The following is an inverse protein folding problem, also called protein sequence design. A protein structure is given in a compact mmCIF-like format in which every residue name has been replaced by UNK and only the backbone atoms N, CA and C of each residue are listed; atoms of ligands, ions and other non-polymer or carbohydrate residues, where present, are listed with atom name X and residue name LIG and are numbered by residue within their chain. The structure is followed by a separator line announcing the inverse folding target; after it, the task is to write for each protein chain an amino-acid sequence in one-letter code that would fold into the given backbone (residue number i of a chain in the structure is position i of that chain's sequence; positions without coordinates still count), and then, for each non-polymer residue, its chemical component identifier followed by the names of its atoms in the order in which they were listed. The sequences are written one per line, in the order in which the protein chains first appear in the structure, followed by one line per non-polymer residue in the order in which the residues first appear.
data_IF_876918949407
#
_entry.id   IF_876918949407
#
_cell.length_a   1.000
_cell.length_b   1.000
_cell.length_c   1.000
_cell.angle_alpha   90.00
_cell.angle_beta   90.00
_cell.angle_gamma   90.00
#
_symmetry.space_group_name_H-M   'P 1'
#
loop_
_entity.id
_entity.type
_entity.pdbx_description
1 polymer ?
#
# COMPACT_ATOMS: atom_id res chain seq x y z
N UNK A 1 -6.46 -20.23 -4.25
CA UNK A 1 -6.74 -19.44 -5.45
C UNK A 1 -5.81 -19.70 -6.88
N UNK A 2 -6.95 -19.97 -7.96
CA UNK A 2 -5.80 -20.41 -9.38
C UNK A 2 -6.05 -19.31 -9.96
N UNK A 3 -4.78 -18.99 -10.73
CA UNK A 3 -4.92 -17.77 -11.96
C UNK A 3 -4.76 -18.73 -13.50
N UNK A 4 -5.73 -18.35 -14.14
CA UNK A 4 -5.61 -18.60 -15.59
C UNK A 4 -4.76 -17.58 -16.30
N UNK A 5 -3.69 -18.01 -17.37
CA UNK A 5 -2.44 -16.89 -17.86
C UNK A 5 -3.14 -17.57 -19.46
N UNK A 6 -3.24 -16.52 -20.26
CA UNK A 6 -3.01 -16.49 -21.62
C UNK A 6 -1.87 -16.34 -21.94
N UNK A 7 -0.94 -17.22 -21.90
CA UNK A 7 0.88 -17.82 -22.48
C UNK A 7 0.76 -17.44 -23.80
N UNK A 8 -0.24 -17.83 -25.10
CA UNK A 8 0.12 -17.83 -25.87
C UNK A 8 0.18 -15.60 -26.58
N UNK A 9 -0.81 -15.49 -25.93
CA UNK A 9 -0.68 -13.47 -25.60
C UNK A 9 0.45 -12.88 -24.91
N UNK A 10 1.30 -13.95 -24.28
CA UNK A 10 2.47 -13.66 -23.34
C UNK A 10 3.30 -13.65 -24.24
N UNK A 11 3.40 -14.52 -25.14
CA UNK A 11 4.70 -14.77 -26.70
C UNK A 11 4.21 -13.29 -27.22
N UNK A 12 3.10 -13.31 -27.50
CA UNK A 12 3.03 -12.13 -28.59
C UNK A 12 3.24 -10.66 -27.89
N UNK A 13 3.40 -10.39 -26.70
CA UNK A 13 3.54 -9.15 -26.27
C UNK A 13 4.79 -9.08 -25.65
N UNK A 14 6.15 -10.35 -25.72
CA UNK A 14 7.12 -9.84 -24.74
C UNK A 14 6.71 -10.11 -23.36
N UNK A 15 5.70 -10.15 -22.61
CA UNK A 15 5.72 -10.14 -21.86
C UNK A 15 6.29 -10.69 -20.66
N UNK A 16 5.85 -10.11 -18.99
CA UNK A 16 6.95 -11.09 -17.98
C UNK A 16 5.71 -11.30 -16.49
N UNK A 17 5.50 -12.51 -15.89
CA UNK A 17 5.17 -12.41 -14.67
C UNK A 17 5.94 -12.28 -13.77
N UNK A 18 5.72 -11.19 -13.01
CA UNK A 18 7.18 -11.61 -11.76
C UNK A 18 6.21 -11.29 -10.47
N UNK A 19 6.73 -12.30 -9.45
CA UNK A 19 6.14 -12.01 -8.34
C UNK A 19 7.50 -11.08 -7.38
N UNK A 20 6.74 -9.80 -6.96
CA UNK A 20 6.93 -9.37 -5.76
C UNK A 20 6.19 -9.05 -4.20
N UNK A 21 7.27 -9.42 -3.18
CA UNK A 21 6.88 -9.35 -2.01
C UNK A 21 7.41 -8.00 -1.08
N UNK A 22 5.96 -7.22 -1.15
CA UNK A 22 6.04 -6.30 -0.43
C UNK A 22 7.52 -5.17 -1.34
N UNK A 23 7.70 -5.26 -2.89
CA UNK A 23 8.38 -4.72 -3.14
C UNK A 23 9.78 -5.12 -3.42
N UNK A 24 10.11 -6.55 -2.47
CA UNK A 24 11.25 -6.99 -2.52
C UNK A 24 12.14 -6.35 -1.50
N UNK A 25 11.34 -5.65 -0.53
CA UNK A 25 12.18 -5.05 0.05
C UNK A 25 13.66 -5.62 1.04
N UNK A 26 14.20 -5.10 1.73
CA UNK A 26 15.19 -5.29 2.67
C UNK A 26 14.59 -4.41 4.01
N UNK A 27 13.68 -5.07 4.82
CA UNK A 27 13.73 -4.13 6.08
C UNK A 27 14.13 -3.23 6.93
N UNK A 28 15.08 -4.11 7.11
CA UNK A 28 16.06 -3.06 8.00
C UNK A 28 17.47 -2.46 7.25
N UNK A 29 17.43 -2.36 5.91
CA UNK A 29 17.92 -1.45 5.01
C UNK A 29 16.67 0.33 4.80
N UNK A 30 15.37 -0.79 3.79
CA UNK A 30 14.36 0.12 3.35
C UNK A 30 13.84 0.82 4.39
N UNK A 31 13.38 0.74 5.79
CA UNK A 31 12.41 1.16 6.67
C UNK A 31 12.96 2.31 7.16
N UNK A 32 14.41 2.04 7.78
CA UNK A 32 15.31 3.49 8.02
C UNK A 32 15.34 4.31 7.00
N UNK A 33 16.28 3.75 5.72
CA UNK A 33 16.17 4.52 4.29
C UNK A 33 14.51 5.59 4.01
N UNK A 34 13.58 5.12 4.28
CA UNK A 34 12.13 5.89 3.97
C UNK A 34 12.10 6.83 5.46
N UNK A 35 12.43 6.28 6.86
CA UNK A 35 11.87 6.98 7.45
C UNK A 35 12.75 8.55 7.27
N UNK A 36 14.24 8.43 6.96
CA UNK A 36 14.95 9.18 6.53
C UNK A 36 14.80 10.16 5.51
N UNK A 37 14.18 9.66 4.22
CA UNK A 37 13.51 10.11 3.40
C UNK A 37 12.36 11.45 3.89
N UNK A 38 11.17 10.77 4.70
CA UNK A 38 10.49 11.67 5.73
C UNK A 38 10.73 12.06 6.43
N UNK A 39 12.35 12.32 7.30
CA UNK A 39 12.36 13.22 7.84
C UNK A 39 12.99 14.42 6.89
N UNK A 40 13.43 14.53 5.74
CA UNK A 40 14.56 15.53 5.24
C UNK A 40 13.29 16.08 3.94
N UNK A 41 11.89 15.52 3.70
CA UNK A 41 11.27 16.28 3.26
C UNK A 41 10.59 15.76 1.94
N UNK A 42 12.03 14.61 1.66
CA UNK A 42 11.68 13.88 0.59
C UNK A 42 10.73 12.74 0.22
N UNK A 43 9.51 12.78 1.00
CA UNK A 43 8.81 11.12 0.87
C UNK A 43 7.57 12.25 1.86
N UNK A 44 6.21 12.38 1.10
CA UNK A 44 5.47 13.34 1.90
C UNK A 44 4.44 11.90 2.10
N UNK A 45 4.75 11.54 3.08
CA UNK A 45 3.63 10.63 4.25
C UNK A 45 2.23 11.07 4.32
N UNK A 46 2.63 12.18 4.79
CA UNK A 46 1.47 12.93 5.67
C UNK A 46 0.39 13.21 4.92
N UNK A 47 0.42 13.16 3.20
CA UNK A 47 -0.41 13.68 2.40
C UNK A 47 -1.47 11.63 2.13
N UNK A 48 -0.49 10.72 2.51
CA UNK A 48 -1.17 9.67 2.13
C UNK A 48 -2.40 9.27 3.20
N UNK A 49 -1.86 9.77 4.58
CA UNK A 49 -3.31 9.61 5.58
C UNK A 49 -4.12 10.66 5.12
N UNK A 50 -5.31 10.01 5.01
CA UNK A 50 -6.08 10.55 4.25
C UNK A 50 -7.58 10.80 5.67
N UNK A 51 -7.38 10.11 6.85
CA UNK A 51 -8.48 10.07 7.52
C UNK A 51 -7.73 9.71 9.09
N UNK A 52 -8.18 10.16 9.90
CA UNK A 52 -8.04 10.01 11.20
C UNK A 52 -9.02 9.35 11.93
N UNK A 53 -9.37 8.05 12.57
CA UNK A 53 -10.47 7.97 12.88
C UNK A 53 -10.41 7.05 14.59
N UNK A 54 -11.57 6.69 15.30
CA UNK A 54 -11.28 5.99 16.47
C UNK A 54 -11.85 4.08 15.79
N UNK A 55 -11.46 3.49 17.11
CA UNK A 55 -11.63 2.42 16.72
C UNK A 55 -13.29 1.48 16.40
N UNK A 56 -13.86 2.69 17.00
CA UNK A 56 -15.94 2.47 16.64
C UNK A 56 -15.63 2.37 14.49
N UNK A 57 -15.02 3.21 14.22
CA UNK A 57 -15.15 3.84 12.46
C UNK A 57 -14.69 2.74 11.86
N UNK A 58 -14.09 1.52 12.65
CA UNK A 58 -13.37 0.57 11.57
C UNK A 58 -14.07 0.32 10.02
N UNK A 59 -15.23 -0.60 10.67
CA UNK A 59 -16.10 -1.13 9.76
C UNK A 59 -16.25 -0.08 8.37
N UNK A 60 -16.52 1.33 8.93
CA UNK A 60 -16.41 2.15 7.81
C UNK A 60 -15.59 2.45 6.86
N UNK A 61 -14.52 2.71 7.85
CA UNK A 61 -13.57 3.12 7.08
C UNK A 61 -13.18 1.84 6.18
N UNK A 62 -13.21 0.59 6.02
CA UNK A 62 -13.05 -0.48 5.53
C UNK A 62 -13.92 -0.26 4.00
N UNK A 63 -15.23 -0.11 4.44
CA UNK A 63 -16.27 0.34 3.46
C UNK A 63 -15.33 1.46 2.47
N UNK A 64 -15.52 2.37 2.81
CA UNK A 64 -14.61 4.01 2.26
C UNK A 64 -13.33 3.38 1.55
N UNK A 65 -12.88 2.86 2.00
CA UNK A 65 -11.43 2.25 1.07
C UNK A 65 -12.01 1.12 0.26
N UNK A 66 -13.20 0.42 0.19
CA UNK A 66 -13.49 -0.88 -0.83
C UNK A 66 -14.41 0.40 -2.05
N UNK A 67 -14.91 1.70 -1.75
CA UNK A 67 -15.37 2.71 -2.40
C UNK A 67 -14.73 3.66 -3.19
N UNK A 68 -13.37 3.12 -2.73
CA UNK A 68 -11.93 4.17 -3.58
C UNK A 68 -11.61 5.95 -2.78
N UNK A 69 -12.21 6.01 -1.85
CA UNK A 69 -12.97 7.33 -1.32
C UNK A 69 -11.61 7.34 0.02
N UNK A 70 -11.15 6.89 -0.18
CA UNK A 70 -9.43 7.31 1.06
C UNK A 70 -8.36 6.34 0.59
N UNK A 71 -7.55 6.72 1.26
CA UNK A 71 -5.92 6.08 0.03
C UNK A 71 -5.55 5.06 1.99
N UNK A 72 -5.91 6.03 3.02
CA UNK A 72 -5.37 5.32 4.01
C UNK A 72 -6.02 5.81 5.18
N UNK A 73 -6.58 5.44 6.32
CA UNK A 73 -7.16 5.23 7.50
C UNK A 73 -6.30 4.87 8.35
N UNK A 74 -5.99 5.79 9.63
CA UNK A 74 -5.03 5.63 10.70
C UNK A 74 -6.37 6.12 11.45
N UNK A 75 -5.86 4.28 12.56
CA UNK A 75 -6.79 4.58 13.84
C UNK A 75 -5.73 5.02 14.81
N UNK A 76 -6.50 6.21 15.71
CA UNK A 76 -6.03 6.63 17.36
C UNK A 76 -6.48 5.98 17.82
N UNK A 77 -5.47 5.29 18.60
CA UNK A 77 -6.40 4.80 20.32
C UNK A 77 -6.31 6.01 21.20
N UNK A 78 -6.91 6.20 21.86
CA UNK A 78 -7.29 6.96 23.52
C UNK A 78 -6.19 6.73 24.24
N UNK A 79 -5.66 8.27 25.09
CA UNK A 79 -4.26 7.98 25.62
C UNK A 79 -4.72 7.45 27.02
#
# INVERSE_FOLDING_TARGET
MVMELPIQRFFGLGGALRVSWYGDCLPLRDFPLLANWYKSGDLDLDRMVTRVIGLEDTEEAFAAMERGETLRSVIRFPD
#
